data_IF_903583624610
#
_entry.id   IF_903583624610
#
_cell.length_a   1.000
_cell.length_b   1.000
_cell.length_c   1.000
_cell.angle_alpha   90.00
_cell.angle_beta   90.00
_cell.angle_gamma   90.00
#
_symmetry.space_group_name_H-M   'P 1'
#
loop_
_entity.id
_entity.type
_entity.pdbx_description
1 polymer ?
#
# COMPACT_ATOMS: atom_id res chain seq x y z
N UNK A 1 4.67 -15.18 5.21
CA UNK A 1 3.13 -15.03 4.31
C UNK A 1 3.04 -15.05 3.44
N UNK A 2 2.09 -16.01 2.77
CA UNK A 2 1.99 -16.01 1.05
C UNK A 2 0.84 -15.07 0.93
N UNK A 3 0.54 -14.78 -0.48
CA UNK A 3 -0.15 -14.03 -0.98
C UNK A 3 -0.81 -12.59 -0.37
N UNK A 4 0.60 -11.82 0.00
CA UNK A 4 0.55 -10.45 0.74
C UNK A 4 0.04 -9.61 0.22
N UNK A 5 -1.43 -9.14 0.63
CA UNK A 5 -2.21 -8.14 0.06
C UNK A 5 -1.94 -6.75 1.05
N UNK A 6 -1.52 -5.76 0.00
CA UNK A 6 -0.84 -4.53 0.65
C UNK A 6 -1.70 -3.56 0.20
N UNK A 7 -2.60 -3.25 1.60
CA UNK A 7 -3.52 -1.74 0.75
C UNK A 7 -2.78 -0.42 1.42
N UNK A 8 -2.29 0.60 0.79
CA UNK A 8 -1.48 1.76 0.77
C UNK A 8 -2.40 2.85 0.29
N UNK A 9 -2.48 3.76 1.36
CA UNK A 9 -3.36 5.04 1.29
C UNK A 9 -2.28 6.10 0.36
N UNK A 10 -3.27 7.05 -0.02
CA UNK A 10 -2.47 7.62 -0.67
C UNK A 10 -1.89 8.75 -0.23
N UNK A 11 -2.57 10.33 0.43
CA UNK A 11 -2.14 11.27 1.17
C UNK A 11 -1.19 10.82 2.37
N UNK A 12 -0.33 11.92 2.29
CA UNK A 12 0.89 11.71 3.06
C UNK A 12 1.87 10.31 3.77
N UNK A 13 1.14 9.61 2.40
CA UNK A 13 1.37 7.88 2.18
C UNK A 13 2.41 7.97 1.10
N UNK A 14 1.93 8.17 0.29
CA UNK A 14 2.41 8.22 -1.28
C UNK A 14 3.00 9.47 -2.07
N UNK A 15 2.63 10.82 -1.29
CA UNK A 15 2.17 11.67 -1.65
C UNK A 15 2.49 13.03 -0.54
N UNK A 16 2.71 14.32 -0.46
CA UNK A 16 2.71 15.22 0.41
C UNK A 16 1.69 15.82 0.20
N UNK A 17 1.29 16.84 1.24
CA UNK A 17 -0.27 17.66 1.47
C UNK A 17 -0.32 18.35 -0.14
N UNK A 18 0.94 18.25 -0.77
CA UNK A 18 0.89 19.86 -2.34
C UNK A 18 0.46 18.43 -3.28
N UNK A 19 0.76 17.33 -2.91
CA UNK A 19 0.05 16.45 -4.18
C UNK A 19 1.73 15.88 -4.72
N UNK A 20 2.84 16.28 -3.75
CA UNK A 20 4.18 15.74 -4.68
C UNK A 20 4.46 14.55 -4.46
N UNK A 21 4.93 13.52 -5.12
CA UNK A 21 5.76 12.32 -4.88
C UNK A 21 6.36 12.28 -3.33
N UNK A 22 6.19 11.73 -2.59
CA UNK A 22 7.67 11.51 -1.89
C UNK A 22 8.51 10.60 -2.06
N UNK A 23 9.62 10.76 -1.35
CA UNK A 23 11.17 10.24 -1.98
C UNK A 23 10.83 8.65 -1.55
N UNK A 24 11.16 7.98 -2.86
CA UNK A 24 11.24 6.58 -2.77
C UNK A 24 9.86 5.71 -2.86
N UNK A 25 8.59 6.65 -2.62
CA UNK A 25 7.35 6.04 -2.87
C UNK A 25 7.25 5.45 -4.04
N UNK A 26 7.55 5.63 -5.22
CA UNK A 26 7.11 4.94 -6.59
C UNK A 26 8.29 3.81 -6.59
N UNK A 27 9.97 4.00 -5.78
CA UNK A 27 10.06 2.68 -6.35
C UNK A 27 9.88 1.60 -5.04
N UNK A 28 9.51 1.79 -4.40
CA UNK A 28 8.88 0.86 -3.22
C UNK A 28 7.84 0.20 -3.71
N UNK A 29 7.19 0.77 -4.07
CA UNK A 29 5.73 -0.12 -4.82
C UNK A 29 6.02 -1.24 -5.64
N UNK A 30 7.25 -0.54 -6.61
CA UNK A 30 7.86 -1.64 -7.10
C UNK A 30 8.85 -2.73 -6.76
N UNK A 31 9.13 -2.62 -5.83
CA UNK A 31 10.42 -3.37 -4.97
C UNK A 31 9.10 -4.33 -4.24
N UNK A 32 8.06 -3.46 -3.67
CA UNK A 32 7.09 -4.53 -3.07
C UNK A 32 6.28 -5.53 -4.01
N UNK A 33 5.95 -5.15 -5.18
CA UNK A 33 5.24 -5.80 -6.36
C UNK A 33 6.48 -6.81 -6.86
N UNK A 34 7.46 -6.45 -6.78
CA UNK A 34 8.44 -7.62 -7.38
C UNK A 34 9.04 -8.41 -6.05
N UNK A 35 8.74 -8.31 -5.00
CA UNK A 35 8.83 -9.06 -4.00
C UNK A 35 7.16 -9.89 -3.78
N UNK A 36 6.34 -10.10 -4.53
CA UNK A 36 4.88 -10.78 -4.89
C UNK A 36 3.91 -10.39 -4.06
N UNK A 37 3.91 -8.86 -3.70
CA UNK A 37 2.90 -8.45 -2.82
C UNK A 37 1.69 -7.81 -3.78
N UNK A 38 0.33 -8.17 -3.58
CA UNK A 38 -0.40 -8.06 -4.42
C UNK A 38 -1.35 -6.33 -3.65
N UNK A 39 -0.89 -5.45 -4.31
CA UNK A 39 -0.65 -3.93 -3.97
C UNK A 39 -2.15 -3.85 -4.49
N UNK A 40 -2.92 -2.64 -3.48
CA UNK A 40 -4.45 -2.51 -3.71
C UNK A 40 -4.54 -0.66 -3.16
N UNK A 41 -4.16 0.28 -3.74
CA UNK A 41 -4.33 1.50 -3.22
C UNK A 41 -6.20 2.04 -3.19
N UNK A 42 -6.36 2.58 -2.12
CA UNK A 42 -6.98 3.32 -0.66
C UNK A 42 -7.41 4.75 -0.83
N UNK A 43 -8.40 5.08 -0.64
CA UNK A 43 -8.24 6.44 -0.34
C UNK A 43 -9.42 6.85 0.38
N UNK A 44 -9.71 7.77 1.04
CA UNK A 44 -10.66 8.92 1.20
C UNK A 44 -11.56 9.40 0.03
N UNK A 45 -10.66 10.04 -0.45
CA UNK A 45 -10.75 10.55 -2.01
C UNK A 45 -11.45 9.46 -3.26
N UNK A 46 -11.45 8.52 -2.87
CA UNK A 46 -12.33 7.75 -3.93
C UNK A 46 -11.41 6.85 -5.07
N UNK A 47 -11.68 6.10 -6.03
CA UNK A 47 -11.20 5.23 -6.54
C UNK A 47 -10.24 6.16 -8.00
N UNK A 48 -10.75 7.10 -8.47
CA UNK A 48 -10.38 8.01 -9.69
C UNK A 48 -9.36 8.57 -8.91
N UNK A 49 -9.22 9.44 -7.51
CA UNK A 49 -8.38 10.05 -6.61
C UNK A 49 -7.00 9.44 -7.05
N UNK A 50 -7.11 7.65 -6.41
CA UNK A 50 -5.94 6.28 -6.50
C UNK A 50 -5.51 6.38 -7.46
N UNK A 51 -6.51 6.55 -8.43
CA UNK A 51 -6.03 6.43 -9.97
C UNK A 51 -5.18 7.28 -10.55
N UNK A 52 -5.60 8.32 -10.28
CA UNK A 52 -4.67 9.82 -10.68
C UNK A 52 -3.45 10.03 -10.20
N UNK A 53 -3.47 9.47 -8.89
CA UNK A 53 -2.09 9.49 -7.71
C UNK A 53 -0.70 8.48 -8.15
N UNK A 54 -1.68 7.08 -8.63
CA UNK A 54 -0.37 6.53 -9.25
C UNK A 54 -0.04 6.58 -10.95
N UNK A 55 -1.23 7.16 -11.43
CA UNK A 55 -0.51 7.49 -12.93
C UNK A 55 0.44 8.86 -12.39
N UNK A 56 0.48 9.39 -11.41
CA UNK A 56 0.90 10.42 -11.46
C UNK A 56 2.93 9.75 -10.99
N UNK A 57 2.39 8.86 -9.97
CA UNK A 57 3.85 8.40 -9.66
C UNK A 57 4.72 7.38 -11.18
N UNK A 58 3.49 7.03 -11.75
CA UNK A 58 3.80 6.17 -13.27
C UNK A 58 4.08 4.46 -12.63
N UNK A 59 3.25 4.29 -11.58
CA UNK A 59 3.20 2.75 -11.12
C UNK A 59 1.74 2.26 -11.20
N UNK A 60 0.59 3.27 -12.04
CA UNK A 60 -0.21 2.26 -12.30
C UNK A 60 -0.62 0.73 -12.01
N UNK A 61 -0.08 0.22 -13.19
CA UNK A 61 -0.17 -0.92 -13.36
C UNK A 61 0.83 -2.02 -12.58
N UNK A 62 0.99 -1.58 -11.38
CA UNK A 62 1.17 -2.49 -10.33
C UNK A 62 -0.08 -2.64 -9.25
N UNK A 63 -0.79 -1.89 -9.59
CA UNK A 63 -2.18 -2.08 -8.58
C UNK A 63 -3.31 -2.55 -9.10
N UNK A 64 -3.46 -3.99 -8.24
CA UNK A 64 -4.96 -4.59 -8.70
C UNK A 64 -5.98 -3.82 -8.67
N UNK A 65 -6.35 -2.91 -7.80
CA UNK A 65 -7.46 -2.36 -7.75
C UNK A 65 -7.25 -0.55 -6.70
N UNK A 66 -8.11 0.16 -7.67
CA UNK A 66 -8.01 1.24 -6.48
C UNK A 66 -9.33 1.87 -5.91
N UNK A 67 -9.33 1.80 -4.57
CA UNK A 67 -10.58 1.80 -3.80
C UNK A 67 -10.77 3.18 -3.07
N UNK A 68 -12.02 3.15 -2.94
CA UNK A 68 -12.18 4.45 -1.62
C UNK A 68 -12.32 3.25 -0.78
N UNK A 69 -11.76 4.37 0.91
CA UNK A 69 -11.92 4.12 2.11
C UNK A 69 -13.40 3.34 2.17
N UNK A 70 -13.61 2.89 3.44
CA UNK A 70 -14.97 2.25 3.49
C UNK A 70 -15.65 3.36 4.63
N UNK A 71 -16.67 3.61 4.20
CA UNK A 71 -17.49 5.01 5.37
C UNK A 71 -18.00 3.53 6.53
N UNK A 72 -18.81 2.55 6.32
CA UNK A 72 -19.16 1.90 6.69
C UNK A 72 -18.19 -0.06 6.64
N UNK A 73 -18.29 -1.04 7.70
CA UNK A 73 -17.20 -1.76 7.70
C UNK A 73 -18.85 -2.99 8.21
N UNK A 74 -19.18 -3.77 7.87
CA UNK A 74 -19.80 -5.01 8.38
C UNK A 74 -19.11 -6.41 8.23
N UNK A 75 -19.20 -6.82 9.81
CA UNK A 75 -18.12 -8.11 9.97
C UNK A 75 -18.79 -8.71 10.79
N UNK A 76 -18.19 -10.06 11.07
CA UNK A 76 -18.88 -10.50 12.01
C UNK A 76 -18.30 -11.03 13.84
N UNK A 77 -17.12 -9.83 13.58
CA UNK A 77 -15.65 -9.37 14.57
C UNK A 77 -15.93 -8.33 14.73
N UNK A 78 -16.81 -7.35 15.17
CA UNK A 78 -16.69 -5.67 15.19
C UNK A 78 -15.63 -4.67 15.68
N UNK A 79 -15.09 -5.89 16.63
CA UNK A 79 -14.24 -5.27 16.87
C UNK A 79 -12.38 -5.83 16.36
N UNK A 80 -12.37 -6.03 15.43
CA UNK A 80 -11.05 -6.70 14.54
C UNK A 80 -11.69 -6.34 13.55
N UNK A 81 -11.76 -4.74 12.63
CA UNK A 81 -11.87 -4.14 11.57
C UNK A 81 -10.91 -4.66 10.76
N UNK A 82 -9.75 -5.06 10.92
CA UNK A 82 -8.03 -5.43 10.31
C UNK A 82 -8.11 -6.43 11.15
N UNK A 83 -7.77 -6.94 10.57
CA UNK A 83 -6.78 -8.36 11.24
C UNK A 83 -5.33 -8.60 10.46
N UNK A 84 -4.39 -7.57 10.30
CA UNK A 84 -3.55 -8.07 10.01
C UNK A 84 -2.45 -6.61 10.19
N UNK A 85 -1.33 -6.30 9.51
CA UNK A 85 -0.41 -5.18 10.38
C UNK A 85 -0.71 -4.03 9.91
N UNK A 86 -0.42 -3.20 10.35
CA UNK A 86 -0.48 -1.39 10.40
C UNK A 86 1.05 -0.85 10.11
N UNK A 87 1.42 -0.38 9.16
CA UNK A 87 2.72 0.57 9.12
C UNK A 87 2.36 1.98 8.76
N UNK A 88 2.86 2.51 9.69
CA UNK A 88 3.11 4.42 9.19
C UNK A 88 4.11 4.71 8.51
N UNK A 89 4.41 5.26 7.50
CA UNK A 89 5.56 5.51 6.90
C UNK A 89 6.65 6.47 7.12
N UNK A 90 5.68 7.39 8.20
CA UNK A 90 6.08 8.60 8.65
C UNK A 90 6.75 8.03 10.28
N UNK A 91 6.47 6.57 10.56
CA UNK A 91 7.48 6.00 11.69
C UNK A 91 8.57 5.02 10.92
N UNK A 92 9.61 5.41 10.02
CA UNK A 92 10.01 4.75 9.26
C UNK A 92 11.22 5.58 8.60
N UNK A 93 12.45 5.07 8.96
CA UNK A 93 13.30 6.13 8.12
C UNK A 93 12.97 6.86 6.67
N UNK A 94 12.77 5.85 5.84
CA UNK A 94 12.62 5.82 4.49
C UNK A 94 11.56 4.82 4.27
N UNK A 95 10.40 4.86 2.46
CA UNK A 95 9.75 4.36 1.94
C UNK A 95 10.92 3.13 1.29
N UNK A 96 12.14 3.06 1.13
CA UNK A 96 13.18 1.98 0.44
C UNK A 96 13.32 1.37 1.92
N UNK A 97 13.42 1.96 3.32
CA UNK A 97 13.52 1.12 4.54
C UNK A 97 12.49 0.19 4.97
N UNK A 98 11.21 0.33 4.72
CA UNK A 98 9.74 0.45 5.25
C UNK A 98 9.43 -0.84 4.00
N UNK A 99 9.68 -0.73 2.77
CA UNK A 99 9.60 -1.97 1.93
C UNK A 99 10.34 -3.36 1.98
N UNK A 100 11.80 -3.01 2.03
CA UNK A 100 12.56 -3.90 2.67
C UNK A 100 12.52 -4.57 3.48
N UNK A 101 11.89 -3.85 5.03
CA UNK A 101 11.21 -4.45 5.84
C UNK A 101 10.28 -5.14 5.64
N UNK A 102 9.44 -5.21 5.00
CA UNK A 102 8.08 -5.77 4.51
C UNK A 102 8.15 -6.98 3.67
N UNK A 103 9.59 -6.75 2.78
CA UNK A 103 9.95 -7.87 1.69
C UNK A 103 10.94 -8.97 2.79
N UNK A 104 11.39 -8.33 3.66
CA UNK A 104 12.07 -9.56 4.22
C UNK A 104 11.30 -10.21 5.61
N UNK A 105 10.70 -9.80 6.10
CA UNK A 105 10.22 -9.67 7.45
C UNK A 105 8.75 -10.52 7.13
N UNK A 106 8.13 -10.13 6.25
CA UNK A 106 6.91 -10.61 5.61
C UNK A 106 6.17 -11.24 4.38
N UNK A 107 7.54 -11.36 3.47
CA UNK A 107 6.97 -12.38 2.38
C UNK A 107 8.30 -13.06 2.49
N UNK A 108 7.76 -14.52 2.57
CA UNK A 108 8.54 -15.47 1.67
C UNK A 108 8.39 -16.35 0.37
N UNK A 109 9.05 -16.15 -0.14
CA UNK A 109 8.99 -16.85 -1.90
C UNK A 109 8.76 -18.16 -1.93
N UNK A 110 9.74 -18.78 -0.50
CA UNK A 110 9.36 -20.52 -0.69
C UNK A 110 7.82 -20.99 -0.39
N UNK A 111 7.32 -20.03 0.39
CA UNK A 111 5.30 -20.01 1.30
C UNK A 111 4.34 -19.49 0.04
N UNK A 112 4.94 -18.85 -1.60
CA UNK A 112 4.15 -18.54 -2.38
C UNK A 112 3.66 -19.51 -3.03
N UNK A 113 2.65 -19.77 -3.62
CA UNK A 113 2.26 -21.27 -4.31
C UNK A 113 0.83 -20.46 -5.59
#
# INVERSE_FOLDING_TARGET
MRNVNVYVDVDLTLVDEHRRPLPGAADAMRSLHAAGCHLFLWSTGGAAYCRDTAELLGVAELFEAFLPKPDIFIDDMPGTIFNGLLFDVGEHDSWSALAALIAHEHVHPGERR
#
